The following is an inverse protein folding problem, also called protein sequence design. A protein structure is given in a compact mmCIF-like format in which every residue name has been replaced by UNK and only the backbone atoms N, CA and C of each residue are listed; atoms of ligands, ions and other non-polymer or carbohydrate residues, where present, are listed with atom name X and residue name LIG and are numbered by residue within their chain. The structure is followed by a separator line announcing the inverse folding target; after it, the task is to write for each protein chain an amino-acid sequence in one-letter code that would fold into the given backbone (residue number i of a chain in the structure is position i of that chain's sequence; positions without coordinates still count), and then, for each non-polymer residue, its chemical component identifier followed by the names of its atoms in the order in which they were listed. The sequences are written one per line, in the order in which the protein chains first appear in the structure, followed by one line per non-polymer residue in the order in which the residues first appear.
data_IF_522097578948
#
_entry.id   IF_522097578948
#
_cell.length_a   1.000
_cell.length_b   1.000
_cell.length_c   1.000
_cell.angle_alpha   90.00
_cell.angle_beta   90.00
_cell.angle_gamma   90.00
#
_symmetry.space_group_name_H-M   'P 1'
#
loop_
_entity.id
_entity.type
_entity.pdbx_description
1 polymer ?
#
# COMPACT_ATOMS: atom_id res chain seq x y z
N UNK A 1 18.41 -29.27 -31.90
CA UNK A 1 18.01 -29.40 -30.90
C UNK A 1 18.62 -28.21 -30.11
N UNK A 2 19.78 -27.90 -29.61
CA UNK A 2 21.17 -27.24 -28.98
C UNK A 2 20.10 -25.80 -29.36
N UNK A 3 20.07 -25.34 -30.54
CA UNK A 3 19.41 -24.17 -31.17
C UNK A 3 18.12 -23.90 -30.50
N UNK A 4 16.97 -24.97 -30.66
CA UNK A 4 15.73 -24.62 -30.02
C UNK A 4 15.67 -24.40 -28.52
N UNK A 5 16.59 -25.01 -27.91
CA UNK A 5 16.46 -24.73 -26.01
C UNK A 5 17.31 -23.52 -26.20
N UNK A 6 18.15 -22.77 -26.89
CA UNK A 6 18.60 -21.68 -27.12
C UNK A 6 17.58 -20.51 -27.47
N UNK A 7 17.03 -20.87 -27.95
CA UNK A 7 15.87 -19.69 -28.54
C UNK A 7 14.54 -19.80 -27.43
N UNK A 8 14.18 -21.05 -26.87
CA UNK A 8 13.02 -21.06 -25.69
C UNK A 8 13.71 -20.32 -24.59
N UNK A 9 15.52 -20.26 -24.11
CA UNK A 9 15.52 -19.77 -22.83
C UNK A 9 15.54 -18.05 -23.10
N UNK A 10 16.51 -18.01 -24.39
CA UNK A 10 16.03 -16.14 -24.60
C UNK A 10 15.18 -15.51 -24.58
N UNK A 11 13.51 -16.91 -24.93
CA UNK A 11 11.99 -15.87 -24.69
C UNK A 11 11.66 -16.07 -23.63
N UNK A 12 12.55 -16.80 -22.42
CA UNK A 12 11.51 -16.64 -20.91
C UNK A 12 12.44 -15.92 -20.81
N UNK A 13 13.76 -15.74 -20.79
CA UNK A 13 14.70 -14.06 -20.39
C UNK A 13 13.90 -13.01 -20.40
N UNK A 14 13.66 -12.66 -21.98
CA UNK A 14 12.60 -11.60 -22.16
C UNK A 14 11.14 -11.36 -21.22
N UNK A 15 10.82 -12.54 -21.52
CA UNK A 15 9.26 -12.53 -20.98
C UNK A 15 9.72 -12.38 -19.50
N UNK A 16 10.10 -12.61 -18.06
CA UNK A 16 10.58 -12.28 -17.15
C UNK A 16 11.06 -10.84 -16.93
N UNK A 17 11.74 -10.46 -18.23
CA UNK A 17 12.13 -8.81 -17.96
C UNK A 17 11.15 -8.00 -18.09
N UNK A 18 10.07 -8.52 -19.18
CA UNK A 18 8.76 -8.10 -19.03
C UNK A 18 7.82 -7.99 -17.99
N UNK A 19 7.71 -8.94 -17.14
CA UNK A 19 6.52 -9.39 -16.50
C UNK A 19 7.19 -8.64 -15.05
N UNK A 20 8.54 -8.51 -14.75
CA UNK A 20 9.06 -7.79 -13.88
C UNK A 20 8.82 -5.82 -14.09
N UNK A 21 9.01 -5.70 -15.55
CA UNK A 21 8.82 -4.17 -15.24
C UNK A 21 7.41 -4.04 -15.21
N UNK A 22 6.38 -4.97 -15.63
CA UNK A 22 5.05 -4.83 -15.36
C UNK A 22 4.54 -4.72 -14.17
N UNK A 23 4.99 -5.52 -13.54
CA UNK A 23 4.68 -5.79 -11.83
C UNK A 23 5.08 -4.66 -10.96
N UNK A 24 6.61 -4.53 -11.27
CA UNK A 24 7.35 -3.63 -10.20
C UNK A 24 7.39 -2.60 -10.61
N UNK A 25 6.87 -1.93 -11.65
CA UNK A 25 6.89 -0.22 -12.04
C UNK A 25 5.69 0.06 -12.75
N UNK A 26 5.20 -1.12 -13.92
CA UNK A 26 4.05 0.43 -14.62
C UNK A 26 3.07 -0.05 -14.17
N UNK A 27 2.61 -1.23 -13.42
CA UNK A 27 0.80 -1.36 -12.58
C UNK A 27 1.20 0.06 -11.46
N UNK A 28 2.31 0.37 -10.66
CA UNK A 28 2.05 1.52 -10.32
C UNK A 28 2.09 2.79 -10.29
N UNK A 29 3.10 3.11 -11.82
CA UNK A 29 2.69 4.17 -12.88
C UNK A 29 1.23 4.37 -13.17
N UNK A 30 0.71 3.44 -13.47
CA UNK A 30 -0.47 3.25 -14.01
C UNK A 30 -1.84 3.48 -13.05
N UNK A 31 -1.56 2.93 -12.29
CA UNK A 31 -2.72 2.95 -11.14
C UNK A 31 -2.65 4.40 -10.35
N UNK A 32 -1.61 4.81 -10.49
CA UNK A 32 -1.46 6.48 -9.96
C UNK A 32 -1.93 7.60 -11.07
N UNK A 33 -1.33 6.71 -12.17
CA UNK A 33 -1.60 8.30 -13.28
C UNK A 33 -3.02 8.07 -13.40
N UNK A 34 -3.53 7.37 -13.35
CA UNK A 34 -5.25 6.83 -14.15
C UNK A 34 -5.97 7.84 -12.77
N UNK A 35 -5.67 7.70 -11.98
CA UNK A 35 -6.66 8.56 -10.82
C UNK A 35 -6.02 10.10 -10.57
N UNK A 36 -6.71 11.05 -11.48
CA UNK A 36 -6.40 11.81 -11.65
C UNK A 36 -7.48 13.13 -10.57
N UNK A 37 -6.50 14.41 -10.02
CA UNK A 37 -7.22 15.63 -8.99
C UNK A 37 -9.07 15.75 -9.36
N UNK A 38 -9.57 15.80 -8.75
CA UNK A 38 -10.74 16.10 -8.65
C UNK A 38 -11.32 17.40 -9.18
N UNK A 39 -12.15 17.92 -10.33
CA UNK A 39 -12.13 18.79 -10.72
C UNK A 39 -13.52 19.38 -10.84
N UNK A 40 -13.69 20.61 -10.51
CA UNK A 40 -15.19 21.17 -11.26
C UNK A 40 -15.00 21.70 -12.59
N UNK A 41 -16.22 21.41 -13.26
CA UNK A 41 -16.17 21.34 -14.77
C UNK A 41 -16.51 23.05 -14.87
N UNK A 42 -16.83 24.35 -13.92
CA UNK A 42 -16.58 25.39 -13.67
C UNK A 42 -15.14 25.99 -13.67
N UNK A 43 -14.61 26.37 -15.14
CA UNK A 43 -13.00 26.41 -14.96
C UNK A 43 -12.89 28.10 -15.20
N UNK A 44 -12.73 28.96 -13.98
CA UNK A 44 -12.44 30.34 -14.43
C UNK A 44 -11.17 30.58 -13.39
N UNK A 45 -10.16 30.79 -14.21
CA UNK A 45 -9.12 31.37 -13.68
C UNK A 45 -7.98 30.94 -12.24
N UNK A 46 -8.84 30.34 -11.28
CA UNK A 46 -8.22 30.19 -9.94
C UNK A 46 -7.40 28.98 -9.94
N UNK A 47 -6.48 28.43 -9.35
CA UNK A 47 -5.45 27.61 -8.98
C UNK A 47 -5.97 26.82 -8.02
N UNK A 48 -6.41 25.43 -7.58
CA UNK A 48 -6.86 25.28 -6.75
C UNK A 48 -5.81 24.19 -5.89
N UNK A 49 -5.76 24.62 -4.57
CA UNK A 49 -4.78 23.64 -4.01
C UNK A 49 -5.13 22.06 -3.81
N UNK A 50 -4.37 21.40 -4.19
CA UNK A 50 -3.93 19.61 -4.03
C UNK A 50 -3.95 19.20 -3.03
N UNK A 51 -4.34 18.42 -2.11
CA UNK A 51 -4.29 17.36 -0.70
C UNK A 51 -4.46 16.09 -0.97
N UNK A 52 -3.41 15.61 -0.90
CA UNK A 52 -3.16 14.04 -0.97
C UNK A 52 -3.63 13.77 0.94
N UNK A 53 -4.33 12.43 1.14
CA UNK A 53 -4.83 12.10 2.33
C UNK A 53 -4.45 10.57 2.00
N UNK A 54 -3.32 10.28 3.31
CA UNK A 54 -3.29 8.77 3.01
C UNK A 54 -3.67 8.52 4.80
N UNK A 55 -4.42 7.16 4.91
CA UNK A 55 -4.79 6.88 5.70
C UNK A 55 -3.97 5.51 5.92
N UNK A 56 -3.25 5.24 7.27
CA UNK A 56 -3.11 3.75 8.01
C UNK A 56 -2.30 3.55 7.31
N UNK A 57 -1.21 4.39 7.22
CA UNK A 57 0.74 3.37 6.85
C UNK A 57 0.87 2.28 7.27
N UNK A 58 0.81 2.39 8.85
CA UNK A 58 0.73 0.97 9.64
C UNK A 58 1.59 0.33 8.76
N UNK A 59 3.02 0.90 9.33
CA UNK A 59 4.23 0.14 8.47
C UNK A 59 4.68 -1.00 9.56
N UNK A 60 4.60 -2.43 8.96
CA UNK A 60 4.73 -3.74 9.65
C UNK A 60 5.48 -3.94 10.43
N UNK A 61 5.60 -4.12 11.64
CA UNK A 61 6.48 -4.33 12.66
C UNK A 61 6.23 -5.70 13.99
N UNK A 62 6.79 -6.01 14.77
CA UNK A 62 7.12 -6.65 15.91
C UNK A 62 5.79 -6.90 16.35
N UNK A 63 4.74 -6.08 16.87
CA UNK A 63 3.53 -6.24 17.48
C UNK A 63 2.23 -6.12 16.24
N UNK A 64 2.42 -6.07 14.91
CA UNK A 64 1.71 -6.47 13.64
C UNK A 64 1.17 -7.74 13.78
N UNK A 65 1.65 -8.98 13.56
CA UNK A 65 1.38 -10.04 13.11
C UNK A 65 1.84 -11.40 14.44
N UNK A 66 2.51 -10.76 15.62
CA UNK A 66 3.02 -12.03 16.61
C UNK A 66 4.16 -12.73 15.61
N UNK A 67 5.12 -11.91 15.07
CA UNK A 67 5.95 -12.98 13.87
C UNK A 67 7.14 -11.85 14.54
N UNK A 68 8.28 -12.79 14.51
CA UNK A 68 9.62 -12.81 15.03
C UNK A 68 10.90 -13.38 13.88
N UNK A 69 12.20 -12.47 14.09
CA UNK A 69 13.40 -12.92 13.54
C UNK A 69 13.26 -12.99 12.45
N UNK A 70 13.84 -13.74 11.15
CA UNK A 70 14.12 -13.75 9.89
C UNK A 70 12.35 -13.53 9.29
N UNK A 71 11.81 -14.40 9.56
CA UNK A 71 10.25 -14.20 8.87
C UNK A 71 9.55 -12.32 9.14
N UNK A 72 9.77 -11.97 10.16
CA UNK A 72 9.65 -10.84 10.28
C UNK A 72 10.54 -10.22 9.07
N UNK A 73 11.40 -9.51 9.19
CA UNK A 73 12.39 -9.31 8.17
C UNK A 73 11.80 -9.44 6.52
N UNK A 74 11.30 -10.43 6.39
CA UNK A 74 11.24 -10.77 5.25
C UNK A 74 9.33 -9.92 5.33
N UNK A 75 8.79 -10.00 5.91
CA UNK A 75 7.18 -9.22 5.65
C UNK A 75 7.30 -7.34 5.84
N UNK A 76 8.46 -7.27 6.89
CA UNK A 76 8.94 -5.53 6.51
C UNK A 76 9.05 -5.04 4.82
N UNK A 77 10.71 -5.99 4.57
CA UNK A 77 10.60 -5.78 3.14
C UNK A 77 9.70 -5.69 2.45
N UNK A 78 9.05 -6.85 2.28
CA UNK A 78 8.05 -6.73 1.24
C UNK A 78 6.44 -5.98 1.73
N UNK A 79 6.26 -5.27 2.40
CA UNK A 79 5.54 -4.13 2.68
C UNK A 79 5.97 -2.52 2.29
N UNK A 80 7.13 -2.64 3.03
CA UNK A 80 8.31 -1.45 2.53
C UNK A 80 8.11 -0.79 1.46
N UNK A 81 8.88 -2.04 1.26
CA UNK A 81 9.03 -1.72 -0.79
C UNK A 81 7.52 -1.74 -1.37
N UNK A 82 6.71 -1.87 -0.80
CA UNK A 82 5.02 -1.41 -1.30
C UNK A 82 4.82 -0.33 -1.02
N UNK A 83 4.85 0.39 -0.10
CA UNK A 83 4.30 1.67 0.54
C UNK A 83 5.41 2.27 0.13
N UNK A 84 6.67 2.24 -0.15
CA UNK A 84 8.15 2.93 -1.13
C UNK A 84 7.83 3.51 -2.33
N UNK A 85 7.14 2.34 -2.89
CA UNK A 85 6.56 2.70 -4.41
C UNK A 85 5.55 3.61 -4.58
N UNK A 86 4.36 2.74 -3.96
CA UNK A 86 3.24 3.62 -4.26
C UNK A 86 3.42 4.96 -3.50
N UNK A 87 3.92 5.64 -2.45
CA UNK A 87 4.22 7.21 -2.23
C UNK A 87 5.38 7.68 -3.23
N UNK A 88 6.08 7.12 -3.43
CA UNK A 88 7.48 7.48 -4.54
C UNK A 88 6.43 8.47 -5.82
N UNK A 89 5.79 7.40 -6.41
CA UNK A 89 4.95 7.09 -7.63
C UNK A 89 3.44 8.66 -7.45
N UNK A 90 2.59 8.44 -5.58
CA UNK A 90 1.84 9.66 -5.63
C UNK A 90 2.60 10.60 -6.28
N UNK A 91 4.01 11.14 -4.81
CA UNK A 91 4.21 12.31 -5.64
C UNK A 91 4.64 12.66 -6.58
N UNK A 92 5.51 11.68 -7.28
CA UNK A 92 5.61 12.17 -8.82
C UNK A 92 4.72 12.58 -9.72
N UNK A 93 3.88 11.60 -9.51
CA UNK A 93 2.55 11.96 -10.68
C UNK A 93 1.25 12.45 -10.17
N UNK A 94 1.55 12.78 -9.00
CA UNK A 94 0.58 13.69 -8.51
C UNK A 94 0.36 15.21 -8.40
N UNK A 95 1.92 15.42 -8.02
CA UNK A 95 2.98 16.62 -7.23
C UNK A 95 1.38 17.48 -6.15
N UNK A 96 1.21 16.70 -5.21
CA UNK A 96 0.34 17.74 -4.25
C UNK A 96 0.91 18.73 -3.55
N UNK A 97 0.58 19.91 -3.08
CA UNK A 97 0.51 20.89 -2.28
C UNK A 97 0.88 20.39 -0.90
N UNK A 98 0.13 19.40 -0.47
CA UNK A 98 -0.47 18.61 1.28
C UNK A 98 -0.70 17.68 1.28
N UNK A 99 -0.01 16.87 1.76
CA UNK A 99 -0.07 15.29 1.85
C UNK A 99 -0.55 15.17 3.56
N UNK A 100 -1.73 14.78 3.79
CA UNK A 100 -2.16 14.32 5.31
C UNK A 100 -2.29 13.33 5.84
N UNK A 101 -1.28 12.74 6.73
CA UNK A 101 -1.52 11.40 7.12
C UNK A 101 -2.43 11.43 8.21
N UNK A 102 -3.62 10.44 8.29
CA UNK A 102 -4.45 10.40 9.21
C UNK A 102 -4.63 9.43 10.21
N UNK A 103 -3.19 9.28 10.39
CA UNK A 103 -2.69 8.10 11.91
C UNK A 103 -2.35 6.73 11.58
N UNK A 104 -1.78 6.28 12.21
CA UNK A 104 -1.45 4.75 12.45
C UNK A 104 -0.03 4.24 11.89
N UNK A 105 0.77 5.54 11.55
CA UNK A 105 1.83 5.87 11.22
C UNK A 105 2.85 4.71 10.78
N UNK A 106 2.78 3.95 12.29
CA UNK A 106 3.31 2.84 12.83
C UNK A 106 2.78 1.94 13.55
N UNK A 107 2.78 0.04 13.28
CA UNK A 107 1.68 -0.30 14.14
C UNK A 107 1.93 -0.83 15.49
N UNK A 108 3.26 -0.88 15.84
CA UNK A 108 3.52 -0.94 17.45
C UNK A 108 3.92 0.52 18.01
N UNK A 109 3.51 1.85 17.58
CA UNK A 109 4.03 3.16 17.85
C UNK A 109 4.25 3.36 19.51
N UNK A 110 3.17 2.99 20.23
CA UNK A 110 2.33 2.98 21.50
C UNK A 110 3.26 2.33 22.27
N UNK A 111 3.94 0.84 21.69
CA UNK A 111 4.32 -0.32 22.34
C UNK A 111 5.68 -0.44 22.57
N UNK A 112 6.44 0.62 21.69
CA UNK A 112 7.95 0.89 22.27
C UNK A 112 8.42 1.38 22.85
N UNK A 113 9.59 0.79 23.43
CA UNK A 113 10.48 2.15 24.36
C UNK A 113 10.85 3.04 23.48
N UNK A 114 11.79 3.95 24.22
CA UNK A 114 11.96 4.84 23.53
C UNK A 114 12.81 4.30 22.35
N UNK A 115 14.23 3.49 22.60
CA UNK A 115 15.22 2.99 21.27
C UNK A 115 14.69 2.51 20.26
N UNK A 116 13.62 1.97 20.17
CA UNK A 116 13.11 0.71 19.20
C UNK A 116 12.11 2.14 18.80
N UNK A 117 11.59 2.77 19.25
CA UNK A 117 10.74 3.03 18.47
C UNK A 117 11.54 4.37 17.24
N UNK A 118 12.62 5.29 17.77
CA UNK A 118 13.17 5.91 16.77
C UNK A 118 14.19 4.97 15.68
N UNK A 119 14.42 4.13 16.14
CA UNK A 119 14.52 2.88 14.69
C UNK A 119 13.30 2.83 13.75
N UNK A 120 11.99 2.77 14.58
CA UNK A 120 11.00 2.50 13.57
C UNK A 120 10.54 3.76 12.68
N UNK A 121 10.63 4.84 13.87
CA UNK A 121 10.36 6.14 12.85
C UNK A 121 11.34 6.93 12.50
N UNK A 122 12.59 6.39 12.39
CA UNK A 122 13.19 7.16 11.74
C UNK A 122 13.27 5.74 9.66
N UNK A 123 12.69 4.76 10.03
CA UNK A 123 12.09 3.58 9.19
C UNK A 123 11.16 4.45 8.21
N UNK A 124 9.85 4.80 9.22
CA UNK A 124 9.09 5.57 8.42
C UNK A 124 9.01 6.84 7.72
N UNK A 125 9.97 7.52 8.62
CA UNK A 125 11.20 8.84 7.68
C UNK A 125 11.62 8.60 6.25
N UNK A 126 12.01 7.14 6.30
CA UNK A 126 12.71 7.06 5.31
C UNK A 126 11.58 6.57 3.99
N UNK A 127 10.66 5.95 4.16
CA UNK A 127 9.33 4.99 3.42
C UNK A 127 8.83 6.90 2.82
N UNK A 128 8.47 7.42 3.74
CA UNK A 128 7.36 8.68 3.40
C UNK A 128 8.03 10.10 2.95
N UNK A 129 9.48 9.69 2.64
CA UNK A 129 10.74 11.05 2.25
C UNK A 129 9.52 11.73 1.67
N UNK A 130 9.52 12.79 2.13
CA UNK A 130 9.24 14.05 1.15
C UNK A 130 10.41 14.80 0.29
N UNK A 131 9.79 14.25 -1.26
CA UNK A 131 11.13 14.23 -2.29
C UNK A 131 10.93 16.04 -2.83
N UNK A 132 9.98 16.96 -2.29
CA UNK A 132 9.65 18.37 -3.01
C UNK A 132 9.77 19.46 -1.21
N UNK A 133 10.39 19.17 -0.04
CA UNK A 133 10.22 20.19 0.83
C UNK A 133 10.15 20.94 0.45
N UNK A 134 10.61 22.00 -0.38
CA UNK A 134 10.38 23.60 -0.75
C UNK A 134 8.40 23.91 -0.90
N UNK A 135 8.26 22.61 -1.55
CA UNK A 135 6.76 22.79 -2.25
C UNK A 135 5.70 22.01 -1.55
N UNK A 136 5.66 20.87 -1.08
CA UNK A 136 5.25 19.99 -0.71
C UNK A 136 5.28 20.25 0.96
N UNK A 137 3.73 20.26 1.45
CA UNK A 137 3.91 20.23 2.97
C UNK A 137 3.46 18.51 3.32
N UNK A 138 3.76 18.32 4.31
CA UNK A 138 3.24 17.17 5.54
C UNK A 138 2.62 17.14 6.74
N UNK A 139 1.59 16.27 6.91
CA UNK A 139 0.99 17.06 8.14
C UNK A 139 0.46 15.17 9.12
N UNK A 140 0.99 15.14 10.13
CA UNK A 140 0.57 13.89 10.75
C UNK A 140 0.05 13.96 11.87
N UNK A 141 -1.03 13.44 11.90
CA UNK A 141 -2.27 12.60 12.67
C UNK A 141 -1.83 11.96 13.50
N UNK A 142 -2.50 11.92 14.98
CA UNK A 142 -1.60 10.27 15.42
C UNK A 142 -3.16 9.69 15.47
N UNK A 143 -2.69 7.81 15.34
CA UNK A 143 -4.03 7.37 15.68
C UNK A 143 -4.09 6.47 16.90
N UNK A 144 -4.50 5.40 16.86
CA UNK A 144 -4.51 4.56 18.02
C UNK A 144 -3.51 3.74 18.13
N UNK A 145 -2.86 3.49 17.18
CA UNK A 145 -1.98 2.41 17.62
C UNK A 145 -0.42 3.43 17.65
N UNK A 146 -0.32 4.55 17.22
CA UNK A 146 0.04 5.84 17.99
C UNK A 146 0.54 6.02 19.59
N UNK A 147 -0.91 6.29 19.76
CA UNK A 147 -0.64 7.12 20.92
C UNK A 147 -1.80 6.33 22.24
N UNK A 148 -2.99 5.10 21.39
CA UNK A 148 -3.75 4.48 22.42
C UNK A 148 -4.91 5.49 22.03
N UNK A 149 -5.88 5.20 22.82
CA UNK A 149 -7.28 6.03 22.90
C UNK A 149 -8.17 5.93 24.06
N UNK A 150 -8.90 7.11 24.08
CA UNK A 150 -9.67 7.37 25.38
C UNK A 150 -8.71 7.24 26.64
N UNK A 151 -9.54 6.76 27.76
CA UNK A 151 -8.71 6.21 29.17
C UNK A 151 -7.08 5.21 29.11
N UNK A 152 -7.24 4.65 27.97
CA UNK A 152 -6.23 4.07 27.84
C UNK A 152 -5.31 4.63 26.53
N UNK A 153 -4.68 5.71 26.66
CA UNK A 153 -3.86 6.72 25.89
C UNK A 153 -2.62 6.03 26.67
N UNK A 154 -1.35 6.32 26.01
CA UNK A 154 -0.32 5.49 26.82
C UNK A 154 0.39 7.57 27.09
N UNK A 155 1.00 7.85 27.95
CA UNK A 155 1.43 8.84 28.47
C UNK A 155 2.68 9.25 28.13
N UNK A 156 3.42 8.36 27.87
CA UNK A 156 4.68 8.25 27.33
C UNK A 156 4.65 8.54 25.85
N UNK A 157 3.77 7.73 25.08
CA UNK A 157 3.77 7.71 23.41
C UNK A 157 3.51 9.21 22.80
N UNK A 158 1.97 9.79 23.78
CA UNK A 158 1.70 11.22 23.71
C UNK A 158 2.80 12.03 23.80
N UNK A 159 3.30 11.91 25.07
CA UNK A 159 4.69 13.12 24.59
C UNK A 159 5.69 12.87 23.76
N UNK A 160 6.19 11.50 23.58
CA UNK A 160 7.12 11.48 22.70
C UNK A 160 6.34 11.45 21.39
N UNK A 161 5.42 11.48 20.59
CA UNK A 161 4.60 11.82 19.45
C UNK A 161 5.00 13.46 19.32
N UNK A 162 4.23 14.09 20.14
CA UNK A 162 4.32 15.29 20.46
C UNK A 162 6.01 16.42 20.37
N UNK A 163 6.75 15.27 20.64
CA UNK A 163 8.10 15.98 20.88
C UNK A 163 8.42 15.48 19.22
N UNK A 164 8.26 14.72 18.54
CA UNK A 164 9.12 14.08 17.33
C UNK A 164 8.36 13.88 16.21
N UNK A 165 6.82 13.64 16.27
CA UNK A 165 6.00 13.77 15.03
C UNK A 165 5.56 15.53 14.71
N UNK A 166 5.00 15.48 15.79
CA UNK A 166 4.09 17.26 15.88
C UNK A 166 3.11 17.11 16.67
N UNK A 167 2.12 17.97 16.64
CA UNK A 167 0.96 18.62 17.54
C UNK A 167 -0.28 17.97 17.16
N UNK A 168 -1.12 16.80 18.12
CA UNK A 168 -1.89 16.07 17.98
C UNK A 168 -3.48 17.22 17.04
N UNK A 169 -3.27 18.31 17.62
CA UNK A 169 -4.14 19.42 16.86
C UNK A 169 -3.85 20.43 16.49
N UNK A 170 -4.39 20.48 15.27
CA UNK A 170 -3.70 21.82 14.68
C UNK A 170 -5.05 22.75 13.52
N UNK A 171 -5.17 23.53 12.75
CA UNK A 171 -6.29 24.12 12.33
C UNK A 171 -5.21 25.07 11.14
N UNK A 172 -5.39 24.38 9.93
CA UNK A 172 -4.44 24.99 8.46
C UNK A 172 -5.50 25.77 8.09
N UNK A 173 -4.88 26.73 7.12
CA UNK A 173 -6.03 27.59 6.41
C UNK A 173 -5.09 27.42 4.96
N UNK A 174 -6.05 26.83 4.09
CA UNK A 174 -5.69 26.18 2.77
C UNK A 174 -6.88 26.52 1.99
N UNK A 175 -6.15 27.58 1.34
CA UNK A 175 -7.73 27.91 -0.72
C UNK A 175 -8.88 28.35 0.34
N UNK A 176 -9.01 29.38 1.30
CA UNK A 176 -10.01 29.59 1.87
C UNK A 176 -11.00 28.49 2.68
N UNK A 177 -10.08 27.52 3.02
CA UNK A 177 -10.75 26.13 4.09
C UNK A 177 -10.06 26.19 5.18
N UNK A 178 -10.57 26.22 6.55
CA UNK A 178 -10.45 25.51 7.55
C UNK A 178 -9.76 23.84 7.77
N UNK A 179 -9.03 23.52 7.62
CA UNK A 179 -8.66 22.35 7.84
C UNK A 179 -8.11 21.94 8.99
N UNK A 180 -9.53 21.23 9.98
CA UNK A 180 -9.42 20.78 11.37
C UNK A 180 -8.99 19.43 11.71
N UNK A 181 -7.04 19.46 12.05
CA UNK A 181 -7.18 18.23 11.77
C UNK A 181 -6.83 18.05 13.80
N UNK A 182 -8.14 17.08 13.90
CA UNK A 182 -8.37 16.91 15.33
C UNK A 182 -8.26 15.41 16.35
N UNK A 183 -7.07 15.60 17.30
CA UNK A 183 -7.02 14.44 18.44
C UNK A 183 -8.18 14.22 18.85
N UNK A 184 -9.41 13.01 18.03
CA UNK A 184 -10.12 12.48 18.90
C UNK A 184 -10.01 11.42 19.83
N UNK A 185 -8.64 10.52 19.98
CA UNK A 185 -7.78 9.67 20.49
C UNK A 185 -8.15 9.87 21.81
N UNK A 186 -7.42 11.43 22.17
CA UNK A 186 -7.16 12.12 23.46
C UNK A 186 -8.48 12.47 23.84
N UNK A 187 -9.52 12.83 22.84
CA UNK A 187 -10.94 13.66 23.66
C UNK A 187 -11.49 12.79 24.30
N UNK A 188 -11.35 11.23 23.76
CA UNK A 188 -12.41 10.02 23.86
C UNK A 188 -11.76 9.91 25.57
N UNK A 189 -11.00 10.30 26.35
CA UNK A 189 -10.48 10.13 27.66
C UNK A 189 -11.57 11.46 28.91
N UNK A 190 -12.00 10.52 29.52
CA UNK A 190 -12.31 11.17 31.01
C UNK A 190 -11.75 11.84 31.15
N UNK A 191 -10.33 12.00 31.51
CA UNK A 191 -8.99 12.27 31.99
C UNK A 191 -9.03 13.68 31.62
N UNK A 192 -9.38 14.89 32.11
CA UNK A 192 -9.06 16.23 32.15
C UNK A 192 -7.96 17.05 31.81
N UNK A 193 -6.52 15.73 31.99
CA UNK A 193 -5.37 15.95 31.81
C UNK A 193 -4.73 15.88 29.80
N UNK A 194 -5.43 14.50 29.66
CA UNK A 194 -5.71 13.91 28.30
C UNK A 194 -6.34 15.17 27.16
N UNK A 195 -7.29 15.15 28.14
CA UNK A 195 -8.35 15.71 26.72
C UNK A 195 -8.95 16.87 26.67
N UNK A 196 -7.62 17.81 27.21
CA UNK A 196 -7.99 19.17 27.15
C UNK A 196 -7.51 19.81 26.34
N UNK A 197 -6.25 19.11 25.59
CA UNK A 197 -6.02 20.07 24.34
C UNK A 197 -7.39 19.90 23.19
N UNK A 198 -7.41 18.63 23.16
CA UNK A 198 -8.45 18.45 22.00
C UNK A 198 -9.99 19.42 22.36
N UNK A 199 -9.81 19.42 23.70
CA UNK A 199 -11.38 20.16 24.14
C UNK A 199 -11.45 21.29 24.20
N UNK A 200 -10.51 21.87 24.38
CA UNK A 200 -10.01 23.63 24.85
C UNK A 200 -10.01 23.99 23.02
N UNK A 201 -9.35 23.56 21.78
CA UNK A 201 -9.60 23.50 20.46
C UNK A 201 -11.10 23.13 20.05
N UNK A 202 -12.06 22.27 20.34
CA UNK A 202 -13.27 22.70 19.89
C UNK A 202 -13.92 23.64 20.60
N UNK A 203 -13.87 24.09 21.89
CA UNK A 203 -14.54 24.96 22.38
C UNK A 203 -14.48 26.51 21.58
N UNK A 204 -12.72 26.82 21.46
CA UNK A 204 -12.41 28.44 20.43
C UNK A 204 -13.19 27.90 19.42
N UNK A 205 -13.20 26.90 18.30
CA UNK A 205 -14.35 26.21 17.16
C UNK A 205 -15.65 26.68 17.06
N UNK A 206 -16.20 26.47 18.19
CA UNK A 206 -17.59 26.37 18.84
C UNK A 206 -17.88 27.81 19.07
N UNK A 207 -17.29 28.76 19.64
CA UNK A 207 -16.74 30.16 20.40
C UNK A 207 -16.97 31.37 18.77
N UNK A 208 -16.16 30.48 18.00
CA UNK A 208 -15.88 31.51 16.59
C UNK A 208 -16.84 31.37 15.62
N UNK A 209 -17.62 32.26 14.96
CA UNK A 209 -18.42 32.08 13.69
C UNK A 209 -17.53 31.34 12.82
N UNK A 210 -17.55 30.74 11.81
CA UNK A 210 -16.54 30.03 10.61
C UNK A 210 -17.13 31.12 9.75
N UNK A 211 -15.99 31.69 9.14
CA UNK A 211 -15.45 32.42 8.44
C UNK A 211 -15.16 31.54 6.89
N UNK A 212 -14.96 30.78 7.29
CA UNK A 212 -14.68 29.53 6.02
C UNK A 212 -15.57 28.22 5.89
N UNK A 213 -15.54 27.37 4.90
CA UNK A 213 -16.06 25.94 5.61
C UNK A 213 -14.97 25.13 6.24
N UNK A 214 -15.39 24.41 6.83
CA UNK A 214 -14.89 23.46 8.01
C UNK A 214 -14.41 22.28 7.36
N UNK A 215 -12.96 21.90 6.98
CA UNK A 215 -13.02 20.57 6.79
C UNK A 215 -12.76 19.80 8.39
N UNK A 216 -13.09 19.06 8.98
CA UNK A 216 -12.67 18.18 10.04
C UNK A 216 -11.87 16.56 9.37
N UNK A 217 -10.81 16.74 10.40
CA UNK A 217 -9.84 15.09 10.19
C UNK A 217 -9.69 14.33 11.43
N UNK A 218 -10.35 13.06 11.79
CA UNK A 218 -10.09 12.97 12.65
C UNK A 218 -9.48 11.07 12.17
N UNK A 219 -9.27 10.50 13.41
CA UNK A 219 -8.39 9.25 12.91
C UNK A 219 -9.44 8.36 12.90
N UNK A 220 -10.26 7.78 13.83
CA UNK A 220 -11.13 7.24 14.02
C UNK A 220 -12.21 7.46 13.19
N UNK A 221 -13.27 6.60 12.96
CA UNK A 221 -14.06 7.06 12.15
C UNK A 221 -15.67 7.16 13.36
N UNK A 222 -16.31 8.82 12.47
CA UNK A 222 -17.41 9.01 13.50
C UNK A 222 -18.72 7.90 14.01
N UNK A 223 -19.45 8.37 15.05
CA UNK A 223 -20.51 7.02 14.97
C UNK A 223 -21.47 6.91 14.13
N UNK A 224 -22.17 5.98 13.70
CA UNK A 224 -23.29 5.83 13.38
C UNK A 224 -24.24 4.48 13.49
N UNK A 225 -25.46 4.24 13.17
CA UNK A 225 -26.65 3.34 13.39
C UNK A 225 -25.69 2.06 12.66
N UNK A 226 -26.16 1.07 13.48
CA UNK A 226 -25.92 0.08 13.07
C UNK A 226 -26.29 -0.22 11.59
N UNK A 227 -25.11 -1.07 10.89
CA UNK A 227 -25.58 -1.86 9.85
C UNK A 227 -25.99 -0.58 8.22
N UNK A 228 -25.14 0.97 8.69
CA UNK A 228 -25.08 1.80 7.98
C UNK A 228 -24.61 1.88 6.54
N UNK A 229 -24.91 1.52 5.15
CA UNK A 229 -24.16 1.65 4.32
C UNK A 229 -23.04 2.12 3.81
N UNK A 230 -22.09 1.80 3.23
CA UNK A 230 -21.20 2.71 3.32
C UNK A 230 -20.16 2.95 1.82
N UNK A 231 -21.39 2.81 1.08
CA UNK A 231 -21.57 3.09 -0.22
C UNK A 231 -20.94 1.94 -0.81
N UNK A 232 -20.89 1.67 -2.37
CA UNK A 232 -20.36 0.51 -3.50
C UNK A 232 -19.04 0.42 -3.17
N UNK A 233 -17.72 1.45 -3.02
CA UNK A 233 -16.32 1.21 -3.36
C UNK A 233 -15.66 0.52 -1.74
N UNK A 234 -16.57 0.15 -0.45
CA UNK A 234 -16.48 -1.04 0.27
C UNK A 234 -15.52 -2.10 -0.23
N UNK A 235 -15.10 -2.69 0.07
CA UNK A 235 -13.82 -3.75 -0.24
C UNK A 235 -14.54 -5.03 0.61
N UNK A 236 -14.79 -4.22 1.74
CA UNK A 236 -14.96 -5.58 2.98
C UNK A 236 -16.78 -6.60 1.81
N UNK A 237 -16.50 -7.50 2.76
CA UNK A 237 -18.16 -8.66 2.55
C UNK A 237 -19.11 -7.66 3.38
N UNK A 238 -18.59 -7.43 4.41
CA UNK A 238 -20.26 -6.71 4.81
C UNK A 238 -20.08 -4.69 4.42
N UNK A 239 -20.92 -4.71 3.99
CA UNK A 239 -21.33 -3.14 3.74
C UNK A 239 -21.93 -1.83 4.54
N UNK A 240 -20.76 -2.54 6.14
CA UNK A 240 -21.00 -1.29 6.72
C UNK A 240 -19.55 -1.54 7.77
N UNK A 241 -19.41 -0.38 8.20
CA UNK A 241 -18.61 -0.67 9.89
C UNK A 241 -19.13 -1.15 10.86
N UNK A 242 -18.27 -2.30 11.63
CA UNK A 242 -18.69 -2.13 12.83
C UNK A 242 -18.60 -1.79 14.03
N UNK A 243 -19.02 -1.64 14.96
CA UNK A 243 -19.21 -1.24 16.28
C UNK A 243 -18.28 -1.85 17.06
N UNK A 244 -17.61 -2.55 16.90
CA UNK A 244 -16.78 -2.92 18.44
C UNK A 244 -15.42 -2.29 19.26
N UNK A 245 -15.32 -2.86 20.07
CA UNK A 245 -14.68 -2.03 21.18
C UNK A 245 -13.74 -3.10 21.86
N UNK A 246 -12.02 -2.46 22.33
CA UNK A 246 -11.68 -3.27 23.22
C UNK A 246 -10.71 -2.72 23.72
N UNK A 247 -9.45 -3.38 24.03
CA UNK A 247 -8.58 -2.54 24.40
C UNK A 247 -7.91 -1.71 23.53
N UNK A 248 -7.54 -0.11 23.19
CA UNK A 248 -6.77 0.37 22.51
C UNK A 248 -7.45 0.52 21.49
N UNK A 249 -8.33 -0.40 20.84
CA UNK A 249 -8.91 0.03 19.51
C UNK A 249 -10.48 0.21 19.43
N UNK A 250 -10.93 1.09 18.57
CA UNK A 250 -12.52 1.01 18.46
C UNK A 250 -12.84 1.22 16.96
N UNK A 251 -14.24 0.71 16.48
CA UNK A 251 -14.06 0.78 15.06
C UNK A 251 -15.26 2.37 15.13
N UNK A 252 -15.35 2.91 15.76
CA UNK A 252 -16.18 4.28 15.72
C UNK A 252 -15.68 5.13 16.91
N UNK A 253 -15.88 6.30 16.87
CA UNK A 253 -16.29 7.48 17.89
C UNK A 253 -17.37 6.97 18.93
N UNK A 254 -17.76 7.54 19.93
CA UNK A 254 -18.79 7.48 20.73
C UNK A 254 -19.90 8.62 20.23
N UNK A 255 -21.54 8.31 19.85
CA UNK A 255 -22.30 8.87 19.82
C UNK A 255 -22.48 10.10 20.73
N UNK A 256 -22.27 10.58 21.59
CA UNK A 256 -22.07 11.77 22.17
C UNK A 256 -21.08 12.52 22.04
N UNK A 257 -19.74 12.29 21.58
CA UNK A 257 -18.60 12.71 20.73
C UNK A 257 -18.97 13.45 19.64
N UNK A 258 -19.73 12.00 18.43
CA UNK A 258 -20.03 12.95 17.24
C UNK A 258 -20.70 13.74 17.26
N UNK A 259 -21.78 13.85 17.89
CA UNK A 259 -22.64 14.53 18.16
C UNK A 259 -22.34 16.12 18.35
N UNK A 260 -21.45 15.99 19.67
CA UNK A 260 -20.58 17.13 20.04
C UNK A 260 -19.79 17.67 18.83
N UNK A 261 -18.88 17.28 18.34
CA UNK A 261 -17.98 17.38 17.06
C UNK A 261 -18.91 18.23 16.04
N UNK A 262 -20.11 17.17 15.99
CA UNK A 262 -21.16 17.84 14.52
C UNK A 262 -21.43 19.34 14.65
N UNK A 263 -21.96 19.83 15.97
CA UNK A 263 -22.90 20.52 16.52
C UNK A 263 -21.41 21.85 16.70
N UNK A 264 -20.58 21.23 17.47
CA UNK A 264 -19.69 22.64 17.67
C UNK A 264 -18.84 22.99 17.16
N UNK A 265 -18.46 22.24 15.76
CA UNK A 265 -17.21 22.86 14.76
C UNK A 265 -18.17 23.16 13.48
N UNK A 266 -19.80 22.08 13.49
CA UNK A 266 -20.11 22.39 12.07
C UNK A 266 -19.53 22.02 10.94
N UNK A 267 -19.13 20.78 10.99
CA UNK A 267 -18.05 21.06 9.23
C UNK A 267 -19.08 20.49 8.42
N UNK A 268 -18.30 20.75 7.18
CA UNK A 268 -19.04 20.65 5.73
C UNK A 268 -18.57 18.79 5.60
N UNK A 269 -17.60 18.32 6.25
CA UNK A 269 -17.09 17.60 5.57
C UNK A 269 -16.04 16.80 6.83
N UNK A 270 -16.03 15.26 6.84
CA UNK A 270 -15.05 14.66 7.87
C UNK A 270 -14.28 13.64 6.93
N UNK A 271 -13.47 13.53 7.11
CA UNK A 271 -11.99 12.78 6.93
C UNK A 271 -11.92 11.55 7.87
N UNK A 272 -11.86 10.33 7.67
CA UNK A 272 -11.08 9.51 8.80
C UNK A 272 -10.55 8.71 7.98
N UNK A 273 -9.67 7.53 8.58
CA UNK A 273 -9.21 6.37 8.58
C UNK A 273 -9.67 5.28 9.35
N UNK A 274 -8.23 4.30 9.62
CA UNK A 274 -8.94 3.17 11.14
C UNK A 274 -9.32 2.06 10.55
N UNK A 275 -10.42 2.16 9.99
CA UNK A 275 -10.93 0.97 9.47
C UNK A 275 -10.72 0.13 7.89
N UNK A 276 -9.19 1.10 7.70
CA UNK A 276 -8.49 0.74 6.54
C UNK A 276 -9.62 0.25 4.70
N UNK A 277 -10.56 0.34 5.03
CA UNK A 277 -11.74 0.32 3.89
C UNK A 277 -12.59 1.73 3.92
N UNK A 278 -12.91 1.58 2.59
CA UNK A 278 -13.59 2.87 2.08
C UNK A 278 -14.70 3.28 2.40
N UNK A 279 -15.19 4.20 3.39
CA UNK A 279 -16.73 4.35 3.73
C UNK A 279 -16.87 5.84 3.00
N UNK A 280 -18.43 6.19 2.61
CA UNK A 280 -18.88 7.37 2.45
C UNK A 280 -20.34 7.42 3.45
N UNK A 281 -20.75 7.93 3.95
CA UNK A 281 -21.90 8.35 4.72
C UNK A 281 -22.64 9.72 4.61
N UNK A 282 -23.41 10.11 5.25
CA UNK A 282 -23.64 11.28 5.03
C UNK A 282 -24.15 11.64 6.71
N UNK A 283 -23.48 12.36 7.69
CA UNK A 283 -24.48 12.59 9.01
C UNK A 283 -25.27 13.82 9.17
N UNK A 284 -26.54 13.24 9.38
CA UNK A 284 -27.65 14.65 9.95
C UNK A 284 -27.19 15.64 10.61
N UNK A 285 -27.18 16.60 10.67
CA UNK A 285 -26.89 18.04 11.72
C UNK A 285 -28.27 18.47 12.46
N UNK A 286 -28.35 18.87 13.22
CA UNK A 286 -29.22 20.06 14.30
C UNK A 286 -29.49 21.00 13.23
N UNK A 287 -28.65 21.63 12.52
CA UNK A 287 -28.38 22.81 11.64
C UNK A 287 -29.04 22.18 10.04
N UNK A 288 -29.88 21.59 9.80
CA UNK A 288 -30.04 20.96 8.48
C UNK A 288 -29.29 20.59 7.37
N UNK A 289 -27.87 20.94 7.60
CA UNK A 289 -27.00 20.85 6.84
C UNK A 289 -26.03 19.56 7.03
N UNK A 290 -26.42 18.14 6.10
CA UNK A 290 -25.74 17.54 6.68
C UNK A 290 -24.08 17.14 6.29
N UNK A 291 -23.11 16.78 7.36
CA UNK A 291 -21.95 16.89 6.76
C UNK A 291 -21.34 15.18 6.36
N UNK A 292 -20.51 14.92 4.93
CA UNK A 292 -20.22 14.38 4.20
C UNK A 292 -19.23 13.51 4.99
N UNK A 293 -19.54 12.17 5.58
CA UNK A 293 -18.05 11.71 6.11
C UNK A 293 -17.16 11.05 5.25
N UNK A 294 -15.91 10.81 4.60
CA UNK A 294 -15.18 10.13 3.29
C UNK A 294 -14.30 9.48 4.66
N UNK A 295 -14.10 7.98 5.02
CA UNK A 295 -13.33 7.18 5.64
C UNK A 295 -12.17 7.01 4.58
N UNK A 296 -11.04 7.20 4.25
CA UNK A 296 -10.05 6.72 3.86
C UNK A 296 -9.62 5.41 3.74
N UNK A 297 -9.46 4.36 3.11
CA UNK A 297 -8.83 2.89 3.43
C UNK A 297 -7.40 3.37 3.18
N UNK A 298 -6.53 2.01 3.79
CA UNK A 298 -5.36 2.07 4.38
C UNK A 298 -4.52 1.86 2.88
N UNK A 299 -3.08 2.98 3.40
CA UNK A 299 -2.32 2.67 2.27
C UNK A 299 -1.32 1.86 2.35
N UNK A 300 -1.14 0.51 3.49
CA UNK A 300 -0.31 -0.76 3.47
C UNK A 300 -1.53 -1.58 2.80
N UNK A 301 -0.61 -2.55 1.88
CA UNK A 301 -1.49 -3.91 1.60
C UNK A 301 -1.51 -4.93 2.68
N UNK A 302 -0.88 -5.07 3.72
CA UNK A 302 -1.12 -5.64 4.72
C UNK A 302 -2.00 -5.11 6.10
N UNK A 303 -3.11 -4.54 5.54
CA UNK A 303 -4.00 -3.89 6.82
C UNK A 303 -5.36 -4.42 6.35
N UNK A 304 -5.25 -6.02 6.52
CA UNK A 304 -6.60 -7.03 6.11
C UNK A 304 -7.56 -6.58 4.84
N UNK A 305 -7.26 -5.50 4.21
CA UNK A 305 -8.49 -4.85 2.77
C UNK A 305 -7.49 -5.62 1.99
N UNK A 306 -7.62 -6.16 0.66
CA UNK A 306 -6.79 -6.08 -0.77
C UNK A 306 -6.08 -5.29 -1.34
N UNK A 307 -7.10 -4.30 -1.29
CA UNK A 307 -6.52 -3.07 -2.54
C UNK A 307 -6.17 -2.12 -1.29
N UNK A 308 -4.91 -1.38 -1.35
CA UNK A 308 -4.48 -0.06 -0.90
C UNK A 308 -4.90 0.59 -1.16
N UNK A 309 -5.43 2.02 -0.43
CA UNK A 309 -6.24 3.15 -0.82
C UNK A 309 -5.30 4.61 -1.03
N UNK A 310 -5.93 5.71 -1.10
CA UNK A 310 -4.99 7.12 -0.58
C UNK A 310 -6.27 7.92 -1.25
N UNK A 311 -7.13 9.28 -0.79
CA UNK A 311 -7.42 10.27 -1.05
C UNK A 311 -6.77 11.55 -2.48
N UNK A 312 -7.58 12.01 -2.91
CA UNK A 312 -7.19 12.89 -3.67
C UNK A 312 -8.27 14.20 -3.26
N UNK A 313 -7.96 15.35 -3.14
CA UNK A 313 -8.79 16.37 -2.62
C UNK A 313 -8.33 17.56 -3.22
N UNK A 314 -9.32 18.14 -4.61
CA UNK A 314 -9.08 19.41 -4.62
C UNK A 314 -9.51 20.66 -3.72
N UNK A 315 -9.82 21.89 -3.76
CA UNK A 315 -9.67 22.67 -2.85
C UNK A 315 -9.74 24.45 -3.60
N UNK A 316 -10.86 24.68 -3.70
CA UNK A 316 -10.86 25.70 -4.55
C UNK A 316 -11.24 26.87 -3.66
N UNK A 317 -10.78 28.12 -3.62
CA UNK A 317 -10.93 29.51 -2.73
C UNK A 317 -11.88 29.86 -3.45
N UNK A 318 -12.63 30.79 -2.66
CA UNK A 318 -13.73 31.86 -2.89
C UNK A 318 -13.02 32.74 -3.75
N UNK A 319 -13.79 33.23 -4.51
CA UNK A 319 -13.75 34.58 -5.38
C UNK A 319 -15.21 35.44 -5.28
N UNK A 320 -14.59 36.81 -4.42
CA UNK A 320 -15.67 37.72 -4.07
C UNK A 320 -15.57 38.70 -5.35
N UNK A 321 -15.25 38.28 -6.60
CA UNK A 321 -15.32 39.25 -7.47
C UNK A 321 -16.37 38.46 -8.56
N UNK A 322 -16.61 36.85 -8.61
CA UNK A 322 -17.61 36.25 -8.89
C UNK A 322 -18.92 36.12 -7.82
N UNK A 323 -18.46 36.02 -6.81
CA UNK A 323 -19.54 35.68 -5.62
C UNK A 323 -19.47 34.25 -5.22
N UNK A 324 -18.49 33.36 -5.99
CA UNK A 324 -17.92 32.06 -6.13
C UNK A 324 -17.73 31.64 -4.71
N UNK A 325 -18.48 31.04 -3.58
CA UNK A 325 -18.19 30.52 -2.45
C UNK A 325 -17.05 29.32 -2.80
N UNK A 326 -15.99 28.84 -1.72
CA UNK A 326 -15.18 27.78 -1.13
C UNK A 326 -15.35 26.95 -1.62
N UNK A 327 -15.13 25.79 -2.44
CA UNK A 327 -16.18 24.49 -2.98
C UNK A 327 -14.14 23.54 -2.74
N UNK A 328 -14.83 22.23 -2.47
CA UNK A 328 -13.86 20.92 -2.66
C UNK A 328 -14.85 20.36 -3.13
N UNK A 329 -13.71 19.43 -3.72
CA UNK A 329 -14.11 17.61 -4.33
C UNK A 329 -13.25 17.00 -3.47
N UNK A 330 -13.41 15.57 -3.64
CA UNK A 330 -12.46 14.20 -3.14
C UNK A 330 -12.50 13.37 -4.13
N UNK A 331 -11.53 12.68 -4.35
CA UNK A 331 -12.17 11.43 -4.83
C UNK A 331 -11.17 9.95 -4.46
N UNK A 332 -11.46 8.68 -3.94
CA UNK A 332 -10.94 7.66 -3.74
C UNK A 332 -9.61 6.90 -4.99
N UNK A 333 -8.73 7.28 -4.52
CA UNK A 333 -7.76 6.13 -5.52
C UNK A 333 -6.84 5.16 -5.03
N UNK A 334 -7.25 3.86 -5.64
CA UNK A 334 -6.58 2.47 -5.63
C UNK A 334 -5.23 2.35 -5.91
N UNK A 335 -4.44 1.87 -4.99
CA UNK A 335 -2.82 1.19 -5.12
C UNK A 335 -2.92 -0.04 -6.09
N UNK A 336 -2.17 -0.72 -6.91
CA UNK A 336 -2.30 -2.48 -7.44
C UNK A 336 -2.39 -3.27 -6.20
N UNK A 337 -3.04 -4.21 -6.56
CA UNK A 337 -2.97 -5.45 -5.82
C UNK A 337 -1.56 -6.08 -5.52
N UNK A 338 -0.88 -6.14 -4.73
CA UNK A 338 -0.15 -6.53 -4.36
C UNK A 338 0.00 -8.07 -4.47
N UNK A 339 -0.39 -9.41 -3.55
CA UNK A 339 -0.59 -10.25 -3.45
C UNK A 339 -1.54 -10.46 -5.16
N UNK A 340 -1.89 -9.72 -6.17
CA UNK A 340 -2.04 -10.51 -7.35
C UNK A 340 -0.99 -10.44 -8.18
N UNK A 341 -0.01 -9.42 -8.11
CA UNK A 341 1.39 -9.47 -8.91
C UNK A 341 2.19 -10.54 -8.56
N UNK A 342 2.23 -10.88 -7.10
CA UNK A 342 3.15 -12.50 -6.36
C UNK A 342 2.48 -13.51 -6.84
N UNK A 343 0.81 -13.63 -6.77
CA UNK A 343 0.23 -14.78 -7.80
C UNK A 343 0.63 -14.93 -9.10
N UNK A 344 0.54 -13.42 -10.19
CA UNK A 344 1.38 -13.77 -11.70
C UNK A 344 2.71 -14.11 -11.78
N UNK A 345 3.61 -13.87 -10.92
CA UNK A 345 4.96 -14.28 -10.50
C UNK A 345 5.07 -16.12 -10.58
N UNK A 346 4.10 -16.43 -9.40
CA UNK A 346 4.06 -18.00 -9.05
C UNK A 346 3.82 -18.05 -10.22
N UNK A 347 2.52 -18.13 -10.94
CA UNK A 347 2.13 -18.48 -11.97
C UNK A 347 3.18 -18.74 -12.91
N UNK A 348 3.91 -17.14 -13.32
CA UNK A 348 5.34 -17.32 -14.53
C UNK A 348 6.15 -18.20 -14.27
N UNK A 349 6.45 -18.73 -13.15
CA UNK A 349 7.62 -19.21 -13.00
C UNK A 349 6.99 -20.86 -13.09
N UNK A 350 6.12 -21.19 -12.35
CA UNK A 350 5.31 -22.99 -12.64
C UNK A 350 4.90 -23.03 -14.34
N UNK A 351 5.03 -21.78 -14.86
CA UNK A 351 4.66 -22.26 -16.49
C UNK A 351 5.77 -22.34 -17.32
N UNK A 352 7.24 -21.15 -16.83
CA UNK A 352 8.49 -21.69 -17.29
C UNK A 352 9.14 -23.04 -16.79
N UNK A 353 8.77 -23.31 -15.96
CA UNK A 353 9.09 -24.65 -15.50
C UNK A 353 8.82 -25.74 -16.01
N UNK A 354 7.43 -25.65 -16.52
CA UNK A 354 7.01 -26.67 -17.53
C UNK A 354 7.00 -26.68 -18.74
N UNK A 355 7.22 -25.38 -19.50
CA UNK A 355 7.68 -25.13 -20.35
C UNK A 355 9.57 -26.06 -20.98
N UNK A 356 10.12 -25.17 -19.31
CA UNK A 356 11.35 -25.84 -19.97
C UNK A 356 11.68 -27.33 -19.49
N UNK A 357 10.73 -27.90 -18.52
CA UNK A 357 10.51 -29.55 -18.75
C UNK A 357 10.31 -30.18 -19.97
N UNK A 358 9.34 -29.96 -20.42
CA UNK A 358 8.60 -30.32 -21.44
C UNK A 358 9.50 -30.09 -23.10
N UNK A 359 10.31 -28.97 -23.01
CA UNK A 359 11.53 -28.68 -24.09
C UNK A 359 12.71 -29.92 -23.82
N UNK A 360 13.11 -29.92 -22.63
CA UNK A 360 13.71 -30.65 -22.35
C UNK A 360 13.69 -32.03 -22.75
N UNK A 361 12.35 -32.61 -22.30
CA UNK A 361 11.76 -33.86 -22.31
C UNK A 361 11.94 -34.24 -23.72
N UNK A 362 11.46 -33.79 -24.34
CA UNK A 362 11.73 -33.21 -26.22
C UNK A 362 12.47 -33.70 -26.50
N UNK A 363 13.66 -33.34 -26.12
CA UNK A 363 15.04 -32.98 -26.82
C UNK A 363 15.99 -34.58 -26.04
N UNK A 364 15.38 -35.03 -25.07
CA UNK A 364 15.84 -36.29 -24.42
C UNK A 364 14.65 -37.37 -25.24
N UNK A 365 14.05 -37.35 -25.76
CA UNK A 365 13.19 -38.01 -26.29
C UNK A 365 13.41 -38.01 -27.87
N UNK A 366 13.74 -37.06 -28.58
CA UNK A 366 14.32 -36.75 -30.18
C UNK A 366 15.97 -37.53 -30.41
N UNK A 367 16.69 -37.30 -29.15
CA UNK A 367 17.24 -37.29 -29.35
C UNK A 367 17.94 -39.55 -28.76
N UNK A 368 16.73 -39.54 -28.45
CA UNK A 368 16.81 -41.40 -28.10
C UNK A 368 16.02 -41.66 -29.68
N UNK A 369 15.61 -41.56 -30.16
CA UNK A 369 14.93 -41.66 -31.19
C UNK A 369 15.56 -41.25 -32.62
N UNK A 370 16.31 -40.72 -32.71
CA UNK A 370 17.57 -40.72 -33.55
C UNK A 370 18.88 -41.71 -33.52
N UNK A 371 19.26 -41.95 -32.19
CA UNK A 371 20.35 -42.93 -31.95
C UNK A 371 19.55 -44.21 -32.51
N UNK A 372 18.19 -44.45 -31.96
CA UNK A 372 17.28 -46.22 -32.31
C UNK A 372 17.68 -46.37 -34.05
N UNK A 373 17.17 -44.79 -34.62
CA UNK A 373 17.38 -45.35 -36.11
C UNK A 373 18.77 -44.72 -36.79
N UNK A 374 19.90 -44.48 -35.98
CA UNK A 374 20.94 -45.07 -36.57
C UNK A 374 21.61 -46.18 -36.07
N UNK A 375 21.32 -46.42 -35.26
CA UNK A 375 21.83 -48.05 -34.61
C UNK A 375 20.49 -49.16 -35.74
N UNK A 376 19.75 -48.99 -36.16
CA UNK A 376 18.87 -49.66 -37.29
C UNK A 376 19.31 -49.70 -38.48
N UNK A 377 20.15 -48.65 -38.91
CA UNK A 377 20.68 -48.36 -40.21
C UNK A 377 22.16 -48.85 -40.50
N UNK A 378 22.55 -49.27 -39.38
CA UNK A 378 24.13 -49.52 -39.23
C UNK A 378 23.93 -51.32 -38.89
N UNK A 379 23.09 -51.89 -39.57
CA UNK A 379 23.02 -53.11 -38.59
C UNK A 379 22.73 -53.68 -40.10
N UNK A 380 22.87 -53.60 -41.29
CA UNK A 380 22.98 -54.43 -42.88
C UNK A 380 24.08 -54.46 -43.60
N UNK A 381 25.43 -54.37 -42.81
CA UNK A 381 26.20 -54.78 -43.44
C UNK A 381 27.85 -54.81 -42.38
N UNK A 382 27.88 -56.57 -42.19
CA UNK A 382 28.98 -57.22 -42.38
C UNK A 382 28.98 -58.53 -41.85
N UNK A 383 29.84 -59.37 -42.85
CA UNK A 383 30.10 -60.88 -42.54
C UNK A 383 31.00 -61.40 -41.60
N UNK A 384 30.78 -61.78 -40.80
CA UNK A 384 31.39 -62.72 -39.48
C UNK A 384 32.99 -62.58 -39.49
N UNK A 385 33.77 -62.25 -38.26
CA UNK A 385 34.77 -62.78 -38.22
C UNK A 385 35.45 -62.39 -36.45
N UNK A 386 34.88 -63.70 -36.05
CA UNK A 386 36.41 -63.68 -34.48
C UNK A 386 35.92 -62.82 -33.40
N UNK A 387 36.54 -63.30 -32.13
CA UNK A 387 36.21 -62.39 -30.80
C UNK A 387 37.47 -62.17 -30.93
N UNK A 388 37.56 -60.90 -29.08
CA UNK A 388 38.61 -59.70 -29.49
C UNK A 388 39.04 -59.94 -28.43
N UNK A 389 40.19 -58.87 -28.73
CA UNK A 389 40.72 -58.20 -27.08
C UNK A 389 40.09 -57.36 -26.43
N UNK A 390 39.74 -57.24 -24.98
CA UNK A 390 39.09 -56.36 -24.24
C UNK A 390 39.74 -55.18 -24.08
N UNK A 391 38.19 -54.45 -24.65
CA UNK A 391 38.66 -52.96 -24.46
C UNK A 391 37.49 -52.94 -23.22
N UNK A 392 37.34 -51.91 -22.22
CA UNK A 392 36.71 -51.35 -21.70
C UNK A 392 34.94 -50.97 -22.22
N UNK A 393 34.29 -52.07 -22.41
CA UNK A 393 33.18 -51.19 -22.35
C UNK A 393 32.47 -50.53 -21.57
N UNK A 394 32.56 -49.21 -22.31
CA UNK A 394 31.80 -47.91 -21.52
C UNK A 394 29.99 -48.50 -21.61
N UNK A 395 29.73 -48.59 -20.84
CA UNK A 395 28.42 -49.14 -20.38
C UNK A 395 27.79 -47.83 -21.29
N UNK A 396 26.90 -47.35 -21.84
CA UNK A 396 25.70 -46.06 -22.10
C UNK A 396 25.36 -45.87 -20.98
N UNK A 397 26.33 -44.64 -20.37
CA UNK A 397 25.94 -44.04 -18.92
C UNK A 397 24.43 -43.95 -19.84
N UNK A 398 23.11 -44.19 -18.26
CA UNK A 398 22.13 -44.59 -18.29
C UNK A 398 21.10 -43.15 -18.60
N UNK A 399 20.85 -42.87 -19.50
CA UNK A 399 20.33 -41.53 -20.06
C UNK A 399 18.93 -41.16 -19.17
N UNK A 400 18.79 -41.60 -17.83
CA UNK A 400 17.29 -41.77 -17.13
C UNK A 400 16.97 -40.20 -16.65
N UNK A 401 16.35 -40.16 -16.05
CA UNK A 401 15.82 -38.99 -15.02
C UNK A 401 16.93 -38.23 -14.30
N UNK A 402 17.96 -38.89 -14.09
CA UNK A 402 19.02 -37.75 -13.78
C UNK A 402 19.26 -36.66 -14.23
N UNK A 403 19.57 -36.82 -15.84
CA UNK A 403 19.78 -35.84 -17.32
C UNK A 403 19.14 -35.17 -17.37
N UNK A 404 17.73 -35.51 -17.47
CA UNK A 404 16.42 -34.28 -17.31
C UNK A 404 16.46 -33.39 -16.38
N UNK A 405 16.80 -33.95 -15.16
CA UNK A 405 16.44 -32.72 -13.79
C UNK A 405 17.72 -31.90 -14.15
N UNK A 406 18.95 -32.82 -14.39
CA UNK A 406 20.16 -31.46 -14.51
C UNK A 406 19.99 -30.53 -15.74
N UNK A 407 19.49 -31.33 -16.95
CA UNK A 407 19.09 -29.90 -17.87
C UNK A 407 18.12 -29.04 -17.92
N UNK A 408 17.06 -29.55 -17.04
CA UNK A 408 16.02 -28.32 -16.47
C UNK A 408 16.69 -27.52 -15.47
N UNK A 409 17.62 -27.75 -14.57
CA UNK A 409 18.15 -27.13 -13.68
C UNK A 409 19.22 -26.08 -14.10
N UNK A 410 20.36 -26.41 -15.04
CA UNK A 410 20.66 -25.38 -15.90
C UNK A 410 20.02 -24.68 -16.47
N UNK A 411 18.81 -24.93 -17.57
CA UNK A 411 18.17 -23.58 -17.60
C UNK A 411 17.40 -22.76 -17.14
N UNK A 412 16.68 -23.04 -15.84
CA UNK A 412 16.17 -22.02 -14.96
C UNK A 412 17.43 -21.92 -14.88
N UNK A 413 18.14 -22.08 -14.09
CA UNK A 413 19.20 -21.07 -13.72
C UNK A 413 19.70 -20.39 -14.59
N UNK A 414 20.06 -20.37 -15.79
CA UNK A 414 20.01 -19.54 -17.10
C UNK A 414 19.40 -18.59 -17.19
N UNK A 415 17.84 -18.69 -17.13
CA UNK A 415 16.89 -17.29 -16.92
C UNK A 415 16.65 -16.80 -15.63
N UNK A 416 17.23 -17.82 -14.65
CA UNK A 416 17.41 -16.65 -13.25
C UNK A 416 18.27 -15.72 -13.36
N UNK A 417 19.42 -15.88 -13.98
CA UNK A 417 20.55 -14.46 -13.68
C UNK A 417 19.88 -13.75 -14.74
N UNK A 418 18.77 -13.66 -15.48
CA UNK A 418 18.33 -12.19 -15.93
C UNK A 418 17.25 -12.42 -15.17
N UNK A 419 16.56 -12.80 -14.59
CA UNK A 419 15.09 -12.25 -13.78
C UNK A 419 15.61 -11.44 -12.46
N UNK A 420 16.58 -12.01 -11.84
CA UNK A 420 16.84 -12.03 -10.48
C UNK A 420 17.50 -10.27 -10.17
N UNK A 421 18.72 -10.45 -11.52
CA UNK A 421 18.81 -8.85 -11.28
C UNK A 421 18.33 -7.69 -11.92
N UNK A 422 17.02 -8.07 -13.06
CA UNK A 422 16.50 -7.37 -13.32
C UNK A 422 15.20 -7.29 -11.89
N UNK A 423 14.78 -7.85 -11.38
CA UNK A 423 14.20 -7.56 -10.04
C UNK A 423 14.83 -6.98 -9.55
N UNK A 424 16.36 -6.90 -9.15
CA UNK A 424 16.62 -5.99 -7.89
C UNK A 424 17.07 -5.10 -8.75
N UNK A 425 17.06 -4.42 -10.20
CA UNK A 425 16.76 -3.43 -10.82
C UNK A 425 16.28 -2.54 -10.68
N UNK A 426 14.79 -3.14 -10.69
CA UNK A 426 13.34 -2.64 -10.27
C UNK A 426 13.26 -1.65 -8.97
N UNK A 427 13.95 -2.82 -8.13
CA UNK A 427 13.64 -2.23 -6.68
C UNK A 427 14.87 -1.19 -6.98
N UNK A 428 15.96 -0.88 -7.12
CA UNK A 428 17.25 -0.24 -6.64
C UNK A 428 16.62 1.46 -7.32
N UNK A 429 15.91 1.34 -8.82
CA UNK A 429 15.27 2.54 -8.94
C UNK A 429 14.63 3.54 -7.80
N UNK A 430 13.74 3.21 -7.17
CA UNK A 430 13.04 3.17 -5.92
C UNK A 430 14.45 4.12 -4.78
N UNK A 431 15.08 3.69 -4.95
CA UNK A 431 16.54 3.88 -4.00
C UNK A 431 17.18 4.79 -4.79
N UNK A 432 17.15 5.30 -5.77
CA UNK A 432 18.34 6.69 -6.35
C UNK A 432 17.18 7.85 -6.07
N UNK A 433 15.95 6.94 -7.48
CA UNK A 433 14.81 8.19 -7.05
C UNK A 433 14.75 8.71 -6.11
#
# INVERSE_FOLDING_TARGET
MIRIRSSTTRLLRWYWVVTLLIGEIFLYYWHVQSCRWPTSAQKGGVEPARVAIVADPQIVDHYSYNQTGVLLRVVEFFTDIYIKKSYIFLQMLREPDTVIFLGDLMDGAREWNDSDWHEEYDRYKALFRNRSPGSMKVYDMAGNHDIGIGNTVVDSALERFHKYVGPTNQVLHIADHEVILLDTLTLESDLGRVNRSSRDLVERLAAAPASSPRLLFTHVPMWRPAETYCGPLRQASTKYLKNRRGYQFRDQLFQNTTEYLLESIAPTAVFSGDDHDTCTIQHPTHRGKAATEYTIGAFGWASGVPIASYGLMTLYPGDNSTGRAPEFYVTNCYLPYQLGIYKVYIASFVLSLLVVVAVCYWETRGLRQWWHSKQGSDAEYMPVRLPPPTSLDRHPRHWGMHGLVRKVGITMRDVAVVALPTYIACLAVYYIV
#
